data_IF_488970894912
#
_entry.id   IF_488970894912
#
_cell.length_a   1.000
_cell.length_b   1.000
_cell.length_c   1.000
_cell.angle_alpha   90.00
_cell.angle_beta   90.00
_cell.angle_gamma   90.00
#
_symmetry.space_group_name_H-M   'P 1'
#
loop_
_entity.id
_entity.type
_entity.pdbx_description
1 polymer ?
#
# COMPACT_ATOMS: atom_id res chain seq x y z
N UNK A 1 -12.52 -11.77 -15.68
CA UNK A 1 -13.46 -11.12 -14.94
C UNK A 1 -12.11 -11.29 -13.79
N UNK A 2 -11.27 -10.24 -13.67
CA UNK A 2 -9.99 -10.17 -12.71
C UNK A 2 -8.45 -11.43 -13.12
N UNK A 3 -9.53 -12.64 -12.89
CA UNK A 3 -7.94 -13.92 -13.30
C UNK A 3 -7.50 -13.93 -14.99
N UNK A 4 -8.27 -13.41 -15.80
CA UNK A 4 -8.15 -13.13 -17.32
C UNK A 4 -7.03 -12.23 -17.22
N UNK A 5 -7.81 -10.67 -16.96
CA UNK A 5 -8.08 -9.55 -16.92
C UNK A 5 -6.82 -8.82 -16.06
N UNK A 6 -6.63 -9.54 -15.27
CA UNK A 6 -4.89 -9.07 -14.51
C UNK A 6 -4.11 -10.61 -14.32
N UNK A 7 -4.12 -10.84 -15.73
CA UNK A 7 -2.93 -12.35 -15.43
C UNK A 7 -1.61 -12.04 -15.64
N UNK A 8 -1.17 -12.13 -14.63
CA UNK A 8 0.53 -11.69 -13.89
C UNK A 8 0.52 -10.69 -13.66
N UNK A 9 -0.46 -9.81 -13.31
CA UNK A 9 -0.30 -8.63 -12.40
C UNK A 9 -0.64 -8.52 -11.02
N UNK A 10 -0.95 -9.68 -10.75
CA UNK A 10 -1.33 -9.90 -9.10
C UNK A 10 -0.47 -9.91 -8.22
N UNK A 11 0.39 -8.70 -7.65
CA UNK A 11 1.15 -9.15 -6.76
C UNK A 11 0.91 -9.75 -5.33
N UNK A 12 2.00 -10.84 -5.08
CA UNK A 12 1.40 -11.29 -3.90
C UNK A 12 1.78 -10.78 -2.62
N UNK A 13 1.20 -10.91 -1.36
CA UNK A 13 2.04 -10.66 0.08
C UNK A 13 2.86 -11.42 0.49
N UNK A 14 4.18 -11.41 0.04
CA UNK A 14 4.76 -12.29 -0.20
C UNK A 14 6.22 -11.64 1.49
N UNK A 15 7.43 -12.63 1.32
CA UNK A 15 8.33 -11.81 2.92
C UNK A 15 8.50 -10.91 2.52
N UNK A 16 9.03 -10.44 1.15
CA UNK A 16 9.23 -8.85 0.83
C UNK A 16 8.18 -7.56 1.17
N UNK A 17 7.42 -8.27 1.17
CA UNK A 17 6.64 -7.33 1.59
C UNK A 17 5.76 -7.13 2.58
N UNK A 18 6.19 -8.50 3.77
CA UNK A 18 6.15 -8.50 4.98
C UNK A 18 6.63 -7.99 6.17
N UNK A 19 7.98 -7.66 5.33
CA UNK A 19 9.37 -7.13 5.76
C UNK A 19 8.93 -5.63 6.02
N UNK A 20 8.51 -5.05 4.93
CA UNK A 20 8.20 -3.65 5.15
C UNK A 20 6.96 -2.90 5.65
N UNK A 21 5.87 -3.89 5.55
CA UNK A 21 4.67 -3.70 6.14
C UNK A 21 5.07 -3.70 7.82
N UNK A 22 5.55 -4.73 8.55
CA UNK A 22 6.47 -4.47 9.96
C UNK A 22 6.96 -2.81 10.00
N UNK A 23 7.78 -2.56 9.01
CA UNK A 23 8.34 -1.27 9.80
C UNK A 23 7.39 -0.48 9.19
N UNK A 24 6.10 -0.40 8.34
CA UNK A 24 5.06 1.18 7.89
C UNK A 24 4.83 0.87 9.26
N UNK A 25 4.46 -0.18 10.15
CA UNK A 25 3.27 -0.10 11.10
C UNK A 25 4.28 0.30 12.20
N UNK A 26 4.94 -0.46 12.94
CA UNK A 26 5.71 0.01 14.05
C UNK A 26 6.00 1.58 13.31
N UNK A 27 6.78 2.57 12.32
CA UNK A 27 6.82 3.73 12.21
C UNK A 27 5.84 4.56 12.75
N UNK A 28 4.65 4.14 11.96
CA UNK A 28 2.86 4.46 12.11
C UNK A 28 2.77 4.69 13.73
N UNK A 29 3.29 3.56 14.37
CA UNK A 29 2.82 3.52 15.60
C UNK A 29 3.59 4.27 16.53
N UNK A 30 4.70 4.74 16.08
CA UNK A 30 5.82 5.68 17.48
C UNK A 30 5.20 6.67 16.51
N UNK A 31 4.50 7.13 15.96
CA UNK A 31 4.01 8.44 15.18
C UNK A 31 1.93 8.40 15.90
N UNK A 32 2.18 8.10 16.24
CA UNK A 32 1.00 7.90 17.17
C UNK A 32 -0.06 7.57 16.26
N UNK A 33 0.40 7.56 15.02
CA UNK A 33 -1.30 7.21 13.67
C UNK A 33 -1.53 6.17 13.09
N UNK A 34 -1.99 5.16 14.07
CA UNK A 34 -1.45 3.57 13.88
C UNK A 34 -2.65 3.55 12.46
N UNK A 35 -2.06 2.66 11.63
CA UNK A 35 -3.19 2.07 10.23
C UNK A 35 -3.58 1.22 10.35
N UNK A 36 -4.70 0.86 9.39
CA UNK A 36 -5.80 -0.23 9.32
C UNK A 36 -4.70 -1.52 8.29
N UNK A 37 -4.73 -2.58 9.09
CA UNK A 37 -3.66 -3.95 8.45
C UNK A 37 -3.99 -3.50 6.81
N UNK A 38 -5.05 -3.32 6.89
CA UNK A 38 -5.44 -3.52 4.93
C UNK A 38 -4.37 -2.78 4.49
N UNK A 39 -4.57 -1.01 4.90
CA UNK A 39 -3.85 0.02 4.66
C UNK A 39 -2.24 -0.33 4.59
N UNK A 40 -1.87 -1.31 5.12
CA UNK A 40 -0.28 -1.03 5.61
C UNK A 40 -0.27 -2.21 4.76
N UNK A 41 -1.02 -3.46 4.15
CA UNK A 41 -0.41 -4.41 3.33
C UNK A 41 -0.46 -3.36 1.57
N UNK A 42 -1.28 -2.64 1.38
CA UNK A 42 -1.15 -2.17 0.13
C UNK A 42 -0.16 -1.26 0.29
N UNK A 43 0.47 -0.46 1.11
CA UNK A 43 1.44 0.59 1.45
C UNK A 43 2.76 -0.66 0.83
N UNK A 44 2.73 -1.41 2.13
CA UNK A 44 3.84 -2.12 2.02
C UNK A 44 3.90 -2.74 0.05
N UNK A 45 2.92 -3.19 -0.04
CA UNK A 45 3.01 -3.88 -1.31
C UNK A 45 3.63 -2.67 -2.71
N UNK A 46 3.02 -1.64 -2.46
CA UNK A 46 3.40 -0.40 -3.38
C UNK A 46 5.17 -0.44 -2.87
N UNK A 47 5.05 0.11 -2.06
CA UNK A 47 6.70 0.15 -1.81
C UNK A 47 7.80 -0.67 -2.36
N UNK A 48 7.29 -2.07 -1.96
CA UNK A 48 8.35 -3.44 -2.34
C UNK A 48 8.42 -3.44 -3.67
N UNK A 49 7.40 -2.74 -4.61
CA UNK A 49 7.44 -2.84 -5.81
C UNK A 49 7.34 -1.78 -6.85
N UNK A 50 7.60 -0.82 -6.25
CA UNK A 50 8.04 0.49 -6.60
C UNK A 50 6.70 1.07 -7.62
N UNK A 51 5.22 0.73 -6.83
CA UNK A 51 3.92 0.81 -7.42
C UNK A 51 3.56 1.76 -7.09
N UNK A 52 2.28 2.83 -7.95
CA UNK A 52 1.44 3.66 -7.32
C UNK A 52 0.19 3.04 -6.98
N UNK A 53 0.14 3.59 -6.08
CA UNK A 53 -1.32 3.37 -5.00
C UNK A 53 -2.70 4.30 -5.75
N UNK A 54 -3.47 3.75 -6.72
CA UNK A 54 -4.60 4.23 -6.91
C UNK A 54 -5.82 4.49 -5.94
N UNK A 55 -6.38 5.23 -5.44
CA UNK A 55 -7.11 5.34 -3.76
C UNK A 55 -8.03 6.56 -3.99
N UNK A 56 -9.16 6.42 -3.47
CA UNK A 56 -9.91 8.03 -3.30
C UNK A 56 -9.42 8.34 -1.63
N UNK A 57 -8.46 7.16 -0.85
CA UNK A 57 -8.56 7.74 0.60
C UNK A 57 -7.28 8.08 0.87
N UNK A 58 -6.62 9.05 0.47
CA UNK A 58 -5.18 9.74 -0.15
C UNK A 58 -4.70 10.03 1.68
N UNK A 59 -5.51 10.46 2.17
CA UNK A 59 -5.14 10.80 3.77
C UNK A 59 -4.61 9.31 4.90
N UNK A 60 -5.09 8.37 4.25
CA UNK A 60 -4.51 7.05 4.82
C UNK A 60 -2.71 7.34 4.70
N UNK A 61 -2.34 7.20 3.48
CA UNK A 61 -0.99 6.98 2.83
C UNK A 61 -0.22 8.55 3.13
N UNK A 62 -0.81 9.63 2.85
CA UNK A 62 0.21 10.87 3.55
C UNK A 62 1.20 10.45 4.59
N UNK A 63 2.42 10.91 3.94
CA UNK A 63 3.81 10.80 4.98
C UNK A 63 4.20 9.40 4.54
N UNK A 64 3.55 8.51 4.08
CA UNK A 64 3.95 6.68 3.82
C UNK A 64 5.12 6.97 3.22
N UNK A 65 5.25 7.70 2.10
CA UNK A 65 6.62 7.87 1.19
C UNK A 65 6.03 6.22 -0.01
N UNK A 66 4.77 6.38 -0.15
CA UNK A 66 3.83 5.50 -1.06
C UNK A 66 3.26 6.50 -2.48
N UNK A 67 3.69 6.84 -3.48
CA UNK A 67 3.02 7.27 -4.51
C UNK A 67 1.70 7.42 -4.69
N UNK A 68 0.74 8.19 -4.81
CA UNK A 68 -0.56 7.77 -4.77
C UNK A 68 -1.27 8.51 -6.10
N UNK A 69 -2.33 8.29 -6.32
CA UNK A 69 -3.29 8.94 -7.44
C UNK A 69 -4.81 9.01 -7.24
N UNK A 70 -5.41 9.78 -6.86
CA UNK A 70 -6.86 10.09 -6.57
C UNK A 70 -7.90 10.06 -8.03
N UNK A 71 -7.93 8.55 -8.58
CA UNK A 71 -8.61 8.83 -10.10
C UNK A 71 -10.19 9.70 -10.15
N UNK A 72 -10.56 9.85 -8.67
CA UNK A 72 -11.87 10.76 -8.46
C UNK A 72 -11.60 12.25 -8.84
N UNK A 73 -10.41 12.68 -8.52
CA UNK A 73 -10.15 13.97 -8.13
C UNK A 73 -9.88 14.25 -9.72
N UNK A 74 -10.74 14.70 -10.58
CA UNK A 74 -10.63 15.25 -12.00
C UNK A 74 -10.97 16.30 -12.06
#
# INVERSE_FOLDING_TARGET
>A
MLKGDCAGRILAYDLTVAVIYADVVAWREREGLPLAMADAQMAATCLAYGARLATRNVRHFEGLGVPWVNPWQS
#
